data_IF_586114412183
#
_entry.id   IF_586114412183
#
_cell.length_a   1.000
_cell.length_b   1.000
_cell.length_c   1.000
_cell.angle_alpha   90.00
_cell.angle_beta   90.00
_cell.angle_gamma   90.00
#
_symmetry.space_group_name_H-M   'P 1'
#
loop_
_entity.id
_entity.type
_entity.pdbx_description
1 polymer ?
#
# COMPACT_ATOMS: atom_id res chain seq x y z
N UNK A 1 -0.84 -17.11 -13.69
CA UNK A 1 -0.05 -16.09 -12.41
C UNK A 1 -0.69 -14.93 -12.10
N UNK A 2 -1.38 -14.55 -11.25
CA UNK A 2 -1.99 -13.11 -10.84
C UNK A 2 -0.66 -12.75 -10.20
N UNK A 3 -0.14 -12.04 -11.19
CA UNK A 3 0.81 -10.76 -10.77
C UNK A 3 -0.05 -9.65 -10.14
N UNK A 4 0.13 -9.52 -8.97
CA UNK A 4 -0.18 -8.97 -7.66
C UNK A 4 0.62 -7.64 -8.22
N UNK A 5 0.18 -7.14 -9.22
CA UNK A 5 1.35 -5.38 -9.90
C UNK A 5 0.64 -4.26 -8.76
N UNK A 6 0.96 -4.89 -7.56
CA UNK A 6 0.85 -3.87 -6.54
C UNK A 6 1.61 -2.20 -7.28
N UNK A 7 1.02 -1.15 -7.53
CA UNK A 7 1.80 0.21 -7.08
C UNK A 7 2.63 0.59 -6.21
N UNK A 8 3.57 0.69 -6.02
CA UNK A 8 4.38 1.56 -5.24
C UNK A 8 4.65 2.86 -5.16
N UNK A 9 4.44 3.52 -3.93
CA UNK A 9 4.89 5.35 -4.40
C UNK A 9 4.84 6.27 -5.50
N UNK A 10 5.74 6.35 -5.96
CA UNK A 10 5.66 7.56 -7.64
C UNK A 10 4.91 6.62 -8.40
N UNK A 11 4.48 4.89 -8.64
CA UNK A 11 3.54 5.09 -9.58
C UNK A 11 2.15 5.08 -9.34
N UNK A 12 1.58 5.09 -7.76
CA UNK A 12 0.72 5.84 -7.37
C UNK A 12 0.16 6.94 -8.22
N UNK A 13 -0.85 7.03 -9.55
CA UNK A 13 -1.08 8.29 -10.33
C UNK A 13 -2.58 9.02 -9.76
N UNK A 14 -3.19 8.42 -8.96
CA UNK A 14 -4.31 8.99 -8.02
C UNK A 14 -3.79 10.07 -7.37
N UNK A 15 -4.70 11.41 -7.81
CA UNK A 15 -4.78 12.68 -7.06
C UNK A 15 -5.13 12.42 -5.54
N UNK A 16 -6.29 11.04 -5.16
CA UNK A 16 -6.48 11.20 -3.83
C UNK A 16 -6.28 10.07 -3.52
N UNK A 17 -6.13 9.37 -1.99
CA UNK A 17 -5.78 8.27 -2.01
C UNK A 17 -6.79 8.04 -0.31
N UNK A 18 -7.68 6.71 -0.53
CA UNK A 18 -8.01 6.33 1.23
C UNK A 18 -6.58 5.82 1.87
N UNK A 19 -5.99 6.30 2.73
CA UNK A 19 -4.82 6.23 3.15
C UNK A 19 -4.92 5.22 4.93
N UNK A 20 -4.49 4.30 5.22
CA UNK A 20 -3.97 3.69 6.23
C UNK A 20 -2.20 3.76 6.48
N UNK A 21 -2.68 4.13 7.76
CA UNK A 21 -0.72 3.82 8.55
C UNK A 21 -0.29 2.64 8.75
N UNK A 22 0.59 3.01 9.18
CA UNK A 22 1.90 1.91 9.23
C UNK A 22 1.07 0.78 10.59
N UNK A 23 0.84 1.85 11.60
CA UNK A 23 -0.01 1.14 12.96
C UNK A 23 -2.00 0.56 12.54
N UNK A 24 -1.79 0.57 11.32
CA UNK A 24 -3.44 -0.08 11.08
C UNK A 24 -4.46 1.34 11.33
N UNK A 25 -3.83 2.63 11.62
CA UNK A 25 -5.10 3.83 11.75
C UNK A 25 -5.12 4.13 10.36
N UNK A 26 -6.70 4.53 10.15
CA UNK A 26 -7.37 4.92 9.12
C UNK A 26 -7.31 5.99 9.14
N UNK A 27 -6.20 6.69 8.50
CA UNK A 27 -6.26 8.45 8.00
C UNK A 27 -7.32 9.13 7.06
N UNK A 28 -8.40 8.48 6.53
CA UNK A 28 -9.50 8.80 5.47
C UNK A 28 -9.05 8.85 4.19
N UNK A 29 -9.68 9.62 3.42
CA UNK A 29 -8.74 10.60 1.98
C UNK A 29 -7.93 11.33 2.52
N UNK A 30 -6.95 11.07 2.07
CA UNK A 30 -5.70 12.54 1.91
C UNK A 30 -5.22 12.67 0.45
N UNK A 31 -4.63 13.32 -0.11
CA UNK A 31 -3.85 13.70 -1.18
C UNK A 31 -2.62 13.27 -0.86
N UNK A 32 -2.30 11.99 -2.79
CA UNK A 32 -1.39 11.28 -2.77
C UNK A 32 -0.11 11.64 -2.12
N UNK A 33 0.39 13.45 -2.66
CA UNK A 33 1.50 13.83 -1.89
C UNK A 33 1.73 13.65 -0.54
N UNK A 34 0.66 13.54 0.72
CA UNK A 34 0.93 13.77 1.88
C UNK A 34 0.95 12.48 2.33
N UNK A 35 0.22 11.36 1.28
CA UNK A 35 0.38 9.56 1.45
C UNK A 35 1.61 9.44 1.54
N UNK A 36 2.38 9.90 0.48
CA UNK A 36 3.69 9.72 0.20
C UNK A 36 4.83 10.52 1.18
N UNK A 37 4.81 11.73 1.60
CA UNK A 37 4.76 12.41 2.88
C UNK A 37 5.03 11.30 4.12
N UNK A 38 4.37 10.93 4.31
CA UNK A 38 3.63 10.07 5.86
C UNK A 38 4.27 8.51 6.01
N UNK A 39 4.25 8.40 4.15
CA UNK A 39 5.17 6.77 4.19
C UNK A 39 6.78 7.20 4.49
N UNK A 40 7.58 8.58 3.69
CA UNK A 40 8.60 8.70 3.79
C UNK A 40 9.00 9.16 5.29
N UNK A 41 7.88 9.85 6.11
CA UNK A 41 8.23 10.35 7.26
C UNK A 41 8.07 9.05 8.68
N UNK A 42 7.83 7.62 7.76
CA UNK A 42 7.48 6.23 8.87
C UNK A 42 9.00 5.72 8.06
N UNK A 43 10.06 5.52 7.12
CA UNK A 43 10.92 5.33 6.50
C UNK A 43 9.99 3.43 6.14
N UNK A 44 8.78 3.77 5.43
CA UNK A 44 7.89 2.15 4.59
C UNK A 44 7.53 2.71 3.20
N UNK A 45 6.86 1.89 2.62
CA UNK A 45 6.40 2.04 1.37
C UNK A 45 4.80 2.41 1.50
N UNK A 46 4.10 3.56 0.57
CA UNK A 46 3.35 3.10 0.25
C UNK A 46 2.58 2.70 -0.94
N UNK A 47 2.37 1.55 -0.54
CA UNK A 47 1.44 0.08 -1.40
C UNK A 47 -0.17 0.46 -1.68
N UNK A 48 -0.18 0.61 -2.84
CA UNK A 48 -1.58 0.45 -3.32
C UNK A 48 -2.28 -1.12 -2.88
N UNK A 49 -3.27 -1.04 -2.08
CA UNK A 49 -3.90 -2.08 -1.94
C UNK A 49 -5.28 -2.45 -2.97
N UNK A 50 -6.13 -1.50 -3.39
CA UNK A 50 -6.79 -1.65 -4.18
C UNK A 50 -7.07 -0.24 -5.25
N UNK A 51 -6.89 -0.68 -6.15
CA UNK A 51 -6.99 0.35 -7.65
C UNK A 51 -8.40 0.48 -7.67
N UNK A 52 -9.22 -0.21 -7.50
CA UNK A 52 -10.74 -0.60 -8.03
C UNK A 52 -11.56 0.19 -7.27
N UNK A 53 -11.14 0.53 -6.03
CA UNK A 53 -11.82 1.71 -5.41
C UNK A 53 -11.95 3.36 -5.87
N UNK A 54 -12.94 3.88 -4.80
CA UNK A 54 -12.56 5.35 -5.34
C UNK A 54 -12.83 6.28 -4.37
N UNK A 55 -11.91 6.61 -3.92
CA UNK A 55 -10.81 6.37 -3.99
C UNK A 55 -9.88 5.53 -3.89
N UNK A 56 -8.83 5.32 -4.48
CA UNK A 56 -8.02 3.99 -4.51
C UNK A 56 -7.23 3.48 -2.81
N UNK A 57 -7.51 2.50 -2.43
CA UNK A 57 -7.29 2.58 -0.57
C UNK A 57 -5.47 2.10 -1.09
N UNK A 58 -4.72 2.94 -0.14
CA UNK A 58 -3.36 3.23 0.17
C UNK A 58 -2.81 2.44 1.56
N UNK A 59 -1.90 1.74 1.12
CA UNK A 59 -1.71 1.49 3.06
C UNK A 59 -0.07 1.61 3.34
N UNK A 60 0.24 2.41 4.08
CA UNK A 60 1.73 2.67 4.43
C UNK A 60 2.05 1.28 5.16
N UNK A 61 3.29 0.73 4.31
CA UNK A 61 3.49 -0.80 4.56
C UNK A 61 5.18 -1.30 4.42
N UNK A 62 6.16 -1.97 4.72
CA UNK A 62 7.30 -2.68 4.30
C UNK A 62 6.36 -3.56 3.02
N UNK A 63 6.70 -3.51 1.98
CA UNK A 63 5.94 -4.07 0.69
C UNK A 63 7.17 -5.37 0.56
N UNK A 64 8.17 -5.09 0.44
CA UNK A 64 9.26 -6.88 0.81
C UNK A 64 8.83 -7.64 1.52
N UNK A 65 8.33 -7.39 2.66
CA UNK A 65 8.12 -8.11 3.98
C UNK A 65 7.03 -8.83 3.96
N UNK A 66 6.14 -7.92 3.24
CA UNK A 66 4.84 -8.64 3.04
C UNK A 66 4.70 -9.33 1.92
N UNK A 67 4.93 -9.11 0.61
CA UNK A 67 5.58 -9.97 -0.07
C UNK A 67 6.52 -11.42 0.12
N UNK A 68 7.22 -11.74 1.15
CA UNK A 68 7.83 -12.55 1.80
C UNK A 68 6.97 -13.61 2.58
N UNK A 69 6.21 -12.61 3.54
CA UNK A 69 4.80 -13.35 4.18
C UNK A 69 4.01 -14.07 3.14
N UNK A 70 3.13 -13.33 2.81
CA UNK A 70 2.08 -13.37 1.64
C UNK A 70 2.65 -15.15 0.36
N UNK A 71 4.01 -15.19 0.33
CA UNK A 71 4.58 -16.78 -0.53
C UNK A 71 4.81 -17.34 0.35
N UNK A 72 5.52 -16.75 1.72
CA UNK A 72 5.57 -18.01 2.51
C UNK A 72 4.19 -18.77 3.36
N UNK A 73 3.15 -18.19 3.29
CA UNK A 73 2.02 -18.71 3.90
C UNK A 73 1.19 -19.52 2.50
N UNK A 74 1.32 -19.22 1.20
CA UNK A 74 1.30 -19.63 0.10
C UNK A 74 1.45 -21.12 -0.17
N UNK A 75 2.44 -21.26 0.42
CA UNK A 75 3.76 -22.27 0.13
C UNK A 75 3.34 -22.88 1.59
N UNK A 76 3.20 -22.96 2.43
CA UNK A 76 2.49 -23.60 3.43
C UNK A 76 1.23 -24.37 3.25
N UNK A 77 0.32 -23.86 2.93
CA UNK A 77 -1.16 -24.02 2.06
C UNK A 77 -1.19 -25.24 1.17
N UNK A 78 -0.12 -26.00 0.94
CA UNK A 78 0.03 -26.28 -0.71
C UNK A 78 0.37 -28.08 -0.23
#
# INVERSE_FOLDING_TARGET
MATDDKKLNGEITAREVRLTGADGEQLGIVPLAKAQELAEEADLDLVEISAQAKPPVCRIMDYGKYVFEANKQKQIAK
#
